data_IF_246334414884
#
_entry.id   IF_246334414884
#
_cell.length_a   1.000
_cell.length_b   1.000
_cell.length_c   1.000
_cell.angle_alpha   90.00
_cell.angle_beta   90.00
_cell.angle_gamma   90.00
#
_symmetry.space_group_name_H-M   'P 1'
#
loop_
_entity.id
_entity.type
_entity.pdbx_description
1 polymer ?
#
# COMPACT_ATOMS: atom_id res chain seq x y z
N UNK A 1 22.16 8.94 7.14
CA UNK A 1 21.56 10.12 7.76
C UNK A 1 20.78 9.11 8.87
N UNK A 2 20.56 9.60 9.85
CA UNK A 2 19.81 8.73 10.45
C UNK A 2 18.35 9.69 11.03
N UNK A 3 16.77 9.29 10.92
CA UNK A 3 16.08 10.09 11.12
C UNK A 3 15.67 11.27 10.56
N UNK A 4 15.72 11.36 9.17
CA UNK A 4 16.19 12.32 8.02
C UNK A 4 14.77 12.88 8.03
N UNK A 5 13.87 12.67 8.64
CA UNK A 5 12.88 13.54 8.55
C UNK A 5 13.11 14.85 10.00
N UNK A 6 13.73 14.78 11.03
CA UNK A 6 14.28 16.04 11.48
C UNK A 6 15.36 16.71 10.85
N UNK A 7 16.02 16.94 9.54
CA UNK A 7 16.64 17.24 8.91
C UNK A 7 15.80 18.46 7.80
N UNK A 8 15.94 19.95 7.68
CA UNK A 8 15.23 20.85 6.89
C UNK A 8 16.28 20.33 5.31
N UNK A 9 15.51 20.78 4.39
CA UNK A 9 16.35 20.11 2.99
C UNK A 9 17.60 21.46 3.22
N UNK A 10 18.21 22.35 3.75
CA UNK A 10 18.72 22.90 3.43
C UNK A 10 19.99 22.08 3.86
N UNK A 11 19.88 21.72 5.35
CA UNK A 11 21.08 21.03 6.17
C UNK A 11 21.75 19.74 5.03
N UNK A 12 20.65 18.80 4.46
CA UNK A 12 21.12 17.97 3.39
C UNK A 12 21.77 18.32 2.09
N UNK A 13 21.52 19.32 2.01
CA UNK A 13 21.40 19.95 0.57
C UNK A 13 23.91 20.39 1.12
N UNK A 14 23.57 21.34 2.18
CA UNK A 14 24.84 21.68 3.35
C UNK A 14 25.92 20.20 3.07
N UNK A 15 25.16 18.95 3.10
CA UNK A 15 26.48 17.52 3.28
C UNK A 15 26.62 17.54 1.99
N UNK A 16 25.72 17.38 1.11
CA UNK A 16 25.87 17.12 -0.45
C UNK A 16 27.12 18.36 -0.65
N UNK A 17 26.95 19.67 -0.56
CA UNK A 17 27.78 20.44 -1.27
C UNK A 17 29.60 19.93 -0.37
N UNK A 18 29.49 19.32 0.78
CA UNK A 18 30.88 18.87 1.37
C UNK A 18 31.78 18.05 0.40
N UNK A 19 31.26 17.34 -0.05
CA UNK A 19 31.64 16.41 -1.11
C UNK A 19 30.73 16.09 -2.48
N UNK A 20 30.89 16.16 -3.36
CA UNK A 20 30.09 15.64 -4.39
C UNK A 20 30.86 14.29 -4.91
N UNK A 21 29.82 13.10 -4.75
CA UNK A 21 30.21 11.92 -5.53
C UNK A 21 30.83 10.59 -4.34
N UNK A 22 29.89 10.62 -3.25
CA UNK A 22 29.86 9.85 -1.65
C UNK A 22 28.35 9.32 -1.98
N UNK A 23 28.71 7.96 -1.33
CA UNK A 23 27.16 7.16 -0.86
C UNK A 23 26.33 7.46 -0.13
N UNK A 24 25.48 7.78 -0.31
CA UNK A 24 24.31 8.42 0.99
C UNK A 24 23.50 7.15 1.45
N UNK A 25 23.79 7.09 2.75
CA UNK A 25 22.52 6.01 3.63
C UNK A 25 21.78 6.58 4.40
N UNK A 26 20.38 6.49 4.20
CA UNK A 26 19.37 7.14 4.64
C UNK A 26 18.66 6.15 5.28
N UNK A 27 18.50 6.59 6.70
CA UNK A 27 17.95 5.61 7.31
C UNK A 27 16.13 6.25 8.38
N UNK A 28 15.15 6.12 7.82
CA UNK A 28 14.21 6.48 8.83
C UNK A 28 12.87 5.23 9.17
N UNK A 29 12.30 5.72 9.90
CA UNK A 29 11.42 4.45 10.64
C UNK A 29 10.49 5.26 9.87
N UNK A 30 9.76 6.09 9.56
CA UNK A 30 8.95 6.91 8.54
C UNK A 30 9.39 7.91 7.57
N UNK A 31 9.46 7.23 6.40
CA UNK A 31 9.72 8.06 5.22
C UNK A 31 9.29 9.44 4.64
N UNK A 32 9.76 10.35 5.23
CA UNK A 32 9.45 11.19 4.55
C UNK A 32 8.44 11.24 3.46
N UNK A 33 7.41 11.75 3.63
CA UNK A 33 6.59 11.95 2.07
C UNK A 33 7.24 12.13 0.75
N UNK A 34 7.93 13.43 0.55
CA UNK A 34 8.33 13.47 -0.02
C UNK A 34 9.69 12.63 -0.78
N UNK A 35 10.81 11.89 0.18
CA UNK A 35 12.15 10.82 0.17
C UNK A 35 10.95 9.72 -0.21
N UNK A 36 9.80 9.33 0.17
CA UNK A 36 9.31 8.28 -0.31
C UNK A 36 8.77 8.25 -1.76
N UNK A 37 8.04 9.55 -2.03
CA UNK A 37 7.80 10.07 -3.46
C UNK A 37 9.01 9.46 -4.90
N UNK A 38 10.24 10.28 -4.58
CA UNK A 38 11.30 10.09 -4.93
C UNK A 38 12.03 8.96 -5.13
N UNK A 39 11.77 7.74 -4.16
CA UNK A 39 12.19 6.35 -4.36
C UNK A 39 10.98 5.52 -4.95
N UNK A 40 9.75 6.13 -5.10
CA UNK A 40 8.96 5.18 -5.74
C UNK A 40 9.21 5.71 -7.42
N UNK A 41 9.49 6.66 -7.32
CA UNK A 41 10.23 7.09 -8.50
C UNK A 41 11.13 7.14 -9.49
N UNK A 42 11.60 5.89 -8.37
CA UNK A 42 13.44 5.12 -8.50
C UNK A 42 14.38 6.64 -9.29
N UNK A 43 13.82 7.66 -8.91
CA UNK A 43 15.15 9.06 -8.15
C UNK A 43 15.89 8.33 -7.19
N UNK A 44 15.62 7.70 -6.34
CA UNK A 44 16.41 7.10 -4.88
C UNK A 44 16.21 5.10 -4.39
N UNK A 45 16.92 4.95 -4.75
CA UNK A 45 16.81 3.00 -4.31
C UNK A 45 16.64 2.96 -2.47
N UNK A 46 15.25 2.16 -2.19
CA UNK A 46 14.92 2.16 -1.47
C UNK A 46 15.09 0.59 -1.10
N UNK A 47 15.44 0.27 -0.06
CA UNK A 47 15.83 -1.15 0.61
C UNK A 47 14.36 -1.13 1.93
N UNK A 48 13.48 -2.09 2.56
CA UNK A 48 12.61 -2.03 3.85
C UNK A 48 12.70 -3.22 4.25
N UNK A 49 13.33 -3.30 5.29
CA UNK A 49 13.67 -4.07 6.80
C UNK A 49 12.08 -4.43 6.84
N UNK A 50 11.18 -5.55 6.95
CA UNK A 50 9.93 -5.34 7.05
C UNK A 50 9.79 -6.80 8.41
N UNK A 51 11.10 -7.46 8.69
CA UNK A 51 11.13 -8.64 9.42
C UNK A 51 11.39 -8.20 10.84
N UNK A 52 10.16 -7.93 11.76
CA UNK A 52 10.46 -7.80 13.48
C UNK A 52 11.42 -8.35 13.94
N UNK A 53 12.34 -7.70 14.82
CA UNK A 53 12.72 -8.84 15.97
C UNK A 53 12.01 -9.84 16.48
N UNK A 54 12.67 -11.19 16.64
CA UNK A 54 11.51 -12.24 17.05
C UNK A 54 10.56 -12.40 18.24
N UNK A 55 11.49 -11.40 19.30
CA UNK A 55 10.49 -11.45 20.54
C UNK A 55 9.54 -10.11 20.66
N UNK A 56 9.47 -9.46 19.59
CA UNK A 56 8.25 -7.98 19.58
C UNK A 56 7.40 -8.62 19.43
N UNK A 57 6.21 -7.95 20.33
CA UNK A 57 4.93 -7.89 20.46
C UNK A 57 4.21 -7.05 19.91
N UNK A 58 2.70 -7.30 18.91
CA UNK A 58 2.30 -6.21 18.03
C UNK A 58 1.62 -5.39 19.63
N UNK A 59 1.44 -4.26 19.38
CA UNK A 59 1.25 -2.88 20.34
C UNK A 59 -0.74 -3.15 19.71
N UNK A 60 -1.53 -3.07 20.84
CA UNK A 60 -2.89 -3.08 20.92
C UNK A 60 -3.17 -1.64 20.77
N UNK A 61 -3.81 -1.14 19.96
CA UNK A 61 -3.69 0.90 19.92
C UNK A 61 -5.15 0.50 19.50
N UNK A 62 -6.20 1.71 20.67
CA UNK A 62 -7.16 1.45 20.65
C UNK A 62 -7.45 3.36 20.43
N UNK A 63 -8.46 3.14 19.78
CA UNK A 63 -8.87 4.84 19.42
C UNK A 63 -9.99 5.16 19.96
N UNK A 64 -10.25 6.23 20.37
CA UNK A 64 -11.52 6.95 20.78
C UNK A 64 -11.85 8.13 21.61
N UNK A 65 -13.12 8.50 22.08
CA UNK A 65 -13.27 9.52 22.79
C UNK A 65 -12.23 9.41 24.21
N UNK A 66 -11.67 10.63 24.88
CA UNK A 66 -11.29 11.03 26.17
C UNK A 66 -12.13 10.35 26.95
N UNK A 67 -11.49 9.16 27.82
CA UNK A 67 -12.76 8.33 29.29
C UNK A 67 -11.63 8.51 30.37
N UNK A 68 -11.49 9.81 31.41
CA UNK A 68 -10.68 9.01 32.19
C UNK A 68 -10.88 7.59 33.10
N UNK A 69 -11.84 7.09 33.23
CA UNK A 69 -12.07 5.68 33.70
C UNK A 69 -10.78 4.80 32.83
N UNK A 70 -11.39 4.52 31.37
CA UNK A 70 -10.38 4.45 30.56
C UNK A 70 -8.89 4.38 30.61
N UNK A 71 -8.97 5.64 30.87
CA UNK A 71 -7.22 6.36 31.44
C UNK A 71 -6.33 5.49 32.84
N UNK A 72 -7.58 6.05 33.67
CA UNK A 72 -7.04 5.36 35.33
C UNK A 72 -6.89 3.46 34.98
N UNK A 73 -7.57 2.79 34.40
CA UNK A 73 -7.49 1.48 34.52
C UNK A 73 -6.67 1.01 33.56
N UNK A 74 -6.40 1.95 32.51
CA UNK A 74 -5.09 1.53 31.64
C UNK A 74 -3.72 2.24 32.66
N UNK A 75 -3.52 3.14 33.52
CA UNK A 75 -2.35 3.47 34.50
C UNK A 75 -2.47 2.20 35.58
N UNK A 76 -3.10 1.89 36.15
CA UNK A 76 -3.37 0.66 36.79
C UNK A 76 -3.09 -0.75 36.63
N UNK A 77 -3.52 -0.92 35.50
CA UNK A 77 -3.00 -1.97 34.71
C UNK A 77 -2.16 -2.47 34.63
N UNK A 78 -0.89 -1.05 34.16
CA UNK A 78 0.81 -1.14 34.04
C UNK A 78 1.17 -1.30 35.16
N UNK A 79 0.60 -0.91 36.51
CA UNK A 79 0.91 -0.95 37.84
C UNK A 79 1.48 -1.89 38.58
N UNK A 80 0.05 -2.85 38.10
CA UNK A 80 0.06 -3.65 38.59
C UNK A 80 0.97 -4.91 38.13
N UNK A 81 1.83 -4.87 36.61
CA UNK A 81 2.60 -5.42 36.12
C UNK A 81 4.13 -4.91 36.30
N UNK A 82 4.12 -3.95 37.10
CA UNK A 82 5.45 -2.98 37.71
C UNK A 82 5.96 -2.39 36.25
N UNK A 83 5.37 -2.14 35.55
CA UNK A 83 5.76 -1.41 34.17
C UNK A 83 5.20 0.03 34.60
N UNK A 84 5.94 0.82 33.52
CA UNK A 84 5.82 2.52 33.43
C UNK A 84 4.48 2.55 32.25
N UNK A 85 4.59 4.25 32.61
CA UNK A 85 3.19 4.50 31.42
C UNK A 85 3.46 6.10 30.74
N UNK A 86 3.97 6.19 29.50
CA UNK A 86 3.72 7.44 29.24
C UNK A 86 2.46 8.50 28.59
N UNK A 87 2.16 9.10 29.54
CA UNK A 87 1.19 10.21 29.16
C UNK A 87 1.30 11.30 28.42
N UNK A 88 0.71 11.38 27.24
CA UNK A 88 1.29 12.52 25.94
C UNK A 88 0.37 13.28 26.30
N UNK A 89 0.81 14.71 26.41
CA UNK A 89 0.21 15.84 26.09
C UNK A 89 0.71 16.70 25.84
N UNK A 90 0.30 17.37 24.54
CA UNK A 90 1.39 18.36 23.90
C UNK A 90 0.63 19.87 23.40
N UNK A 91 1.11 20.35 25.12
CA UNK A 91 0.82 21.64 25.41
C UNK A 91 1.33 21.75 26.99
N UNK A 92 2.27 22.97 26.75
CA UNK A 92 2.83 22.85 27.83
C UNK A 92 2.52 23.68 29.23
N UNK A 93 1.60 24.80 29.14
CA UNK A 93 0.96 25.62 30.09
C UNK A 93 -0.14 25.27 30.56
N UNK A 94 -0.88 23.76 30.38
CA UNK A 94 -1.74 23.42 31.33
C UNK A 94 -1.11 22.03 31.67
N UNK A 95 0.25 21.46 31.62
CA UNK A 95 0.64 20.14 31.41
C UNK A 95 0.70 19.46 33.02
N UNK A 96 1.05 20.42 33.93
CA UNK A 96 0.99 20.46 34.92
C UNK A 96 -0.32 20.42 35.73
N UNK A 97 -1.41 20.77 35.24
CA UNK A 97 -2.70 20.51 35.88
C UNK A 97 -3.15 19.19 35.66
N UNK A 98 -3.15 18.53 34.37
CA UNK A 98 -2.70 17.48 33.80
C UNK A 98 -2.45 16.26 34.36
N UNK A 99 -1.32 16.86 35.03
CA UNK A 99 -0.16 15.93 35.99
C UNK A 99 -1.26 15.81 37.61
N UNK A 100 -1.42 16.82 37.76
CA UNK A 100 -2.28 16.86 38.97
C UNK A 100 -3.97 15.89 38.81
N UNK A 101 -4.59 16.26 37.96
CA UNK A 101 -5.65 15.64 37.34
C UNK A 101 -5.08 14.25 37.88
N UNK A 102 -4.25 13.88 37.00
CA UNK A 102 -3.92 12.15 36.77
C UNK A 102 -3.45 11.66 37.96
N UNK A 103 -2.69 12.11 39.44
CA UNK A 103 -2.63 12.00 40.78
C UNK A 103 -3.60 12.19 41.18
N UNK A 104 -4.87 12.70 41.45
CA UNK A 104 -5.93 12.68 41.38
C UNK A 104 -6.87 11.09 41.16
N UNK A 105 -6.61 11.20 39.99
CA UNK A 105 -7.41 10.07 39.36
C UNK A 105 -7.05 8.27 39.82
N UNK A 106 -5.49 8.62 39.91
CA UNK A 106 -4.28 7.16 40.35
C UNK A 106 -3.59 7.87 41.71
N UNK A 107 -3.91 7.88 42.87
CA UNK A 107 -3.38 8.13 44.16
C UNK A 107 -1.89 7.32 44.21
N UNK A 108 -2.11 6.06 43.97
CA UNK A 108 -1.00 5.32 43.98
C UNK A 108 0.37 5.57 43.03
N UNK A 109 -0.12 6.34 41.90
CA UNK A 109 1.03 6.14 40.94
C UNK A 109 2.08 7.73 41.54
N UNK A 110 3.02 7.61 40.89
CA UNK A 110 4.41 8.02 41.22
C UNK A 110 3.96 8.83 39.65
N UNK A 111 3.92 10.06 39.49
CA UNK A 111 4.00 11.18 38.22
C UNK A 111 5.16 11.83 38.74
N UNK A 112 5.74 11.77 37.29
CA UNK A 112 6.54 13.00 36.48
C UNK A 112 6.25 13.96 35.47
N UNK A 113 6.85 14.62 35.06
CA UNK A 113 6.42 15.66 34.37
C UNK A 113 7.77 15.72 33.73
N UNK A 114 7.57 16.29 32.62
CA UNK A 114 8.61 16.50 30.98
C UNK A 114 8.25 17.16 29.65
N UNK A 115 8.47 18.34 30.08
CA UNK A 115 8.56 19.03 29.39
C UNK A 115 9.85 19.79 27.90
N UNK A 116 9.77 20.36 27.18
CA UNK A 116 10.95 20.77 26.71
C UNK A 116 11.21 21.98 26.68
N UNK A 117 10.63 22.80 27.66
CA UNK A 117 10.86 24.61 28.08
C UNK A 117 11.58 24.26 29.44
N UNK A 118 11.75 23.26 30.33
CA UNK A 118 12.30 22.57 31.50
C UNK A 118 13.69 22.92 30.92
N UNK A 119 14.89 23.71 31.96
CA UNK A 119 16.16 23.12 31.73
C UNK A 119 16.83 21.71 31.25
N UNK A 120 17.81 21.92 30.79
CA UNK A 120 18.50 20.72 30.18
C UNK A 120 18.80 19.51 31.47
N UNK A 121 19.38 20.10 32.52
CA UNK A 121 19.28 19.07 33.67
C UNK A 121 18.52 18.85 34.39
N UNK A 122 17.29 19.24 34.73
CA UNK A 122 16.35 19.40 35.36
C UNK A 122 15.64 17.80 34.15
N UNK A 123 15.45 18.36 32.82
CA UNK A 123 15.17 17.39 32.18
C UNK A 123 16.25 15.72 31.93
N UNK A 124 16.82 16.35 32.10
CA UNK A 124 17.94 14.81 32.25
C UNK A 124 17.99 14.16 33.63
N UNK A 125 17.36 14.69 34.64
CA UNK A 125 17.46 14.29 35.96
C UNK A 125 16.00 13.63 36.07
N UNK A 126 14.87 14.13 35.66
CA UNK A 126 13.18 13.22 35.40
C UNK A 126 13.82 12.28 34.76
N UNK A 127 14.08 12.04 33.59
CA UNK A 127 14.33 11.07 32.66
C UNK A 127 15.44 10.12 33.66
N UNK A 128 16.23 9.92 34.08
CA UNK A 128 17.05 9.18 35.19
C UNK A 128 16.11 8.62 36.08
N UNK A 129 15.79 9.78 36.81
CA UNK A 129 14.57 9.02 38.18
C UNK A 129 13.41 8.29 37.19
N UNK A 130 13.09 8.81 35.98
CA UNK A 130 12.26 7.52 35.63
C UNK A 130 12.72 6.36 34.83
N UNK A 131 13.91 6.40 34.17
CA UNK A 131 14.58 5.30 34.17
C UNK A 131 14.73 4.46 35.31
N UNK A 132 14.98 4.56 36.76
CA UNK A 132 15.35 4.33 37.72
C UNK A 132 14.13 4.00 38.80
N UNK A 133 12.85 4.05 37.89
CA UNK A 133 11.73 3.25 38.55
C UNK A 133 11.31 4.43 39.59
N UNK A 134 11.37 5.52 39.89
CA UNK A 134 10.88 6.79 40.49
C UNK A 134 10.19 7.21 40.85
N UNK A 135 9.46 7.53 39.24
CA UNK A 135 8.50 7.88 38.42
C UNK A 135 7.92 6.10 38.16
N UNK A 136 6.18 6.74 37.90
CA UNK A 136 5.71 5.08 37.08
C UNK A 136 4.75 5.64 36.59
N UNK A 137 4.61 6.79 35.74
CA UNK A 137 4.06 7.75 34.71
C UNK A 137 4.69 8.74 34.49
N UNK A 138 5.28 9.01 33.30
CA UNK A 138 5.83 10.31 32.56
C UNK A 138 4.86 10.95 31.89
N UNK A 139 4.42 11.94 32.26
CA UNK A 139 3.52 13.57 31.65
C UNK A 139 4.18 14.20 30.77
N UNK A 140 3.91 13.85 29.58
CA UNK A 140 5.22 14.84 28.50
C UNK A 140 4.37 15.20 27.55
N UNK A 141 5.44 15.88 26.54
CA UNK A 141 5.21 16.42 25.36
C UNK A 141 5.69 15.28 24.40
N UNK A 142 5.78 15.82 23.13
CA UNK A 142 6.81 15.13 22.21
C UNK A 142 7.96 14.76 21.71
N UNK A 143 8.76 15.08 23.14
CA UNK A 143 10.31 14.84 23.75
C UNK A 143 10.40 13.70 23.56
N UNK A 144 9.69 12.76 24.00
CA UNK A 144 10.27 11.34 23.88
C UNK A 144 10.20 10.74 22.49
N UNK A 145 10.01 11.57 21.52
CA UNK A 145 10.11 11.16 20.10
C UNK A 145 11.78 11.26 19.71
N UNK A 146 12.44 11.80 20.54
CA UNK A 146 13.83 12.23 20.33
C UNK A 146 15.05 11.50 20.69
N UNK A 147 14.19 10.07 21.37
CA UNK A 147 15.51 8.70 21.13
C UNK A 147 15.88 8.49 22.70
N UNK A 148 14.77 8.79 23.76
CA UNK A 148 14.72 8.13 24.69
C UNK A 148 14.03 6.31 24.60
N UNK A 149 15.25 5.73 24.99
CA UNK A 149 14.55 4.42 24.64
C UNK A 149 14.10 3.95 26.23
N UNK A 150 13.15 3.69 26.55
CA UNK A 150 12.81 2.58 27.90
C UNK A 150 12.02 1.47 27.99
N UNK A 151 12.79 0.13 27.73
CA UNK A 151 12.47 -1.18 27.67
C UNK A 151 11.34 -1.48 28.69
N UNK A 152 11.23 -0.69 30.02
CA UNK A 152 9.75 -1.28 30.62
C UNK A 152 8.75 -0.14 30.68
N UNK A 153 8.73 1.05 29.20
CA UNK A 153 7.63 1.48 29.17
C UNK A 153 6.61 0.50 28.39
N UNK A 154 5.22 -0.15 28.52
CA UNK A 154 4.60 -0.90 27.84
C UNK A 154 2.82 -0.28 27.63
N UNK A 155 2.49 1.29 28.13
CA UNK A 155 1.58 1.86 27.99
C UNK A 155 1.88 3.13 27.28
N UNK A 156 1.00 3.77 26.42
CA UNK A 156 1.31 4.89 25.78
C UNK A 156 -0.43 5.04 25.66
N UNK A 157 -0.58 6.52 26.47
CA UNK A 157 -1.85 7.31 26.66
C UNK A 157 -1.47 8.63 25.92
N UNK A 158 -2.26 9.19 24.78
CA UNK A 158 -2.29 10.27 23.82
C UNK A 158 -3.64 11.00 24.03
N UNK A 159 -3.63 12.23 24.87
CA UNK A 159 -4.79 12.80 25.16
C UNK A 159 -5.24 13.37 24.14
N UNK A 160 -4.20 14.33 23.36
CA UNK A 160 -4.92 14.74 22.43
C UNK A 160 -4.67 14.01 20.24
N UNK A 161 -4.55 13.36 20.06
CA UNK A 161 -3.97 12.70 19.35
C UNK A 161 -4.74 13.24 17.74
N UNK A 162 -6.07 14.15 18.09
CA UNK A 162 -6.69 14.98 17.11
C UNK A 162 -5.67 16.08 16.65
N UNK A 163 -4.49 15.95 17.18
CA UNK A 163 -3.69 17.42 16.87
C UNK A 163 -2.57 16.83 16.56
N UNK A 164 -2.26 16.02 16.35
CA UNK A 164 -1.10 14.90 16.01
C UNK A 164 -0.72 14.58 14.83
N UNK A 165 -0.01 14.71 14.18
CA UNK A 165 0.47 13.97 12.69
C UNK A 165 0.90 12.80 12.65
N UNK A 166 0.27 11.87 11.96
CA UNK A 166 0.28 10.49 11.40
C UNK A 166 1.61 9.74 11.94
N UNK A 167 2.67 10.59 11.25
CA UNK A 167 4.19 9.74 11.77
C UNK A 167 4.60 10.38 12.62
N UNK A 168 4.18 11.32 13.65
CA UNK A 168 4.30 11.58 15.09
C UNK A 168 3.71 10.84 15.71
N UNK A 169 2.22 10.28 15.36
CA UNK A 169 1.85 8.72 16.19
C UNK A 169 2.09 8.32 16.20
N UNK A 170 2.43 7.33 14.42
CA UNK A 170 3.93 6.23 14.83
C UNK A 170 4.79 6.08 15.43
N UNK A 171 5.77 7.11 15.20
CA UNK A 171 7.03 7.24 15.90
C UNK A 171 7.06 7.01 17.88
N UNK A 172 5.58 8.02 18.35
CA UNK A 172 5.36 7.99 19.43
C UNK A 172 4.79 6.45 19.72
N UNK A 173 3.89 5.79 19.22
CA UNK A 173 3.62 4.09 19.55
C UNK A 173 4.81 2.90 19.24
N UNK A 174 6.00 3.76 18.25
CA UNK A 174 7.10 2.69 18.64
C UNK A 174 7.91 2.95 19.14
N UNK A 175 7.89 3.71 20.45
CA UNK A 175 8.76 4.37 21.69
C UNK A 175 8.27 2.60 22.97
N UNK A 176 7.52 2.78 22.74
CA UNK A 176 6.51 1.30 23.80
C UNK A 176 6.98 0.36 23.00
N UNK A 177 6.66 -0.86 23.56
CA UNK A 177 6.10 -2.39 23.50
C UNK A 177 7.88 -2.68 22.91
N UNK A 178 8.47 -2.46 23.85
CA UNK A 178 10.27 -3.14 23.30
C UNK A 178 10.63 -4.06 24.25
N UNK A 179 9.88 -4.77 25.22
CA UNK A 179 10.20 -5.91 26.31
C UNK A 179 9.46 -6.89 25.29
N UNK A 180 9.08 -8.49 26.15
CA UNK A 180 8.29 -9.31 25.93
C UNK A 180 7.30 -8.91 26.20
N UNK A 181 6.78 -7.84 26.38
CA UNK A 181 5.64 -8.23 27.12
C UNK A 181 4.41 -7.05 26.59
N UNK A 182 3.34 -7.69 26.29
CA UNK A 182 2.40 -6.88 25.37
C UNK A 182 2.13 -5.39 25.34
N UNK A 183 2.33 -4.35 24.52
CA UNK A 183 1.93 -3.47 24.95
C UNK A 183 0.68 -2.68 24.07
N UNK A 184 0.50 -1.86 25.33
CA UNK A 184 -0.68 -0.87 24.93
C UNK A 184 -0.92 0.85 24.54
N UNK A 185 -1.45 1.13 23.30
CA UNK A 185 -1.85 2.29 22.76
C UNK A 185 -2.86 2.86 22.85
N UNK A 186 -3.16 4.09 23.90
CA UNK A 186 -4.34 4.63 23.66
C UNK A 186 -4.67 5.98 22.98
N UNK A 187 -5.22 6.15 21.88
CA UNK A 187 -5.18 7.61 21.48
C UNK A 187 -6.55 7.85 21.48
N UNK A 188 -6.83 9.08 22.52
CA UNK A 188 -7.55 9.98 22.85
C UNK A 188 -7.60 11.31 21.96
N UNK A 189 -9.33 11.28 21.76
CA UNK A 189 -9.70 12.86 20.86
C UNK A 189 -11.03 13.57 21.80
N UNK A 190 -10.84 15.01 22.05
CA UNK A 190 -11.91 15.03 22.77
C UNK A 190 -13.61 15.42 22.25
N UNK A 191 -14.70 14.31 23.38
CA UNK A 191 -15.63 13.88 22.85
C UNK A 191 -16.48 15.04 22.89
N UNK A 192 -16.33 16.20 23.10
CA UNK A 192 -16.91 17.61 22.76
C UNK A 192 -16.94 18.32 21.33
N UNK A 193 -16.35 17.74 20.50
CA UNK A 193 -15.09 18.19 19.40
C UNK A 193 -15.99 17.19 18.10
N UNK A 194 -16.79 17.39 17.12
CA UNK A 194 -16.28 16.95 15.74
C UNK A 194 -14.67 16.67 15.03
N UNK A 195 -14.76 15.44 14.70
CA UNK A 195 -13.01 15.55 14.34
C UNK A 195 -13.35 15.87 13.18
N UNK A 196 -12.69 16.77 12.40
CA UNK A 196 -12.27 16.79 10.51
C UNK A 196 -11.96 15.09 9.99
N UNK A 197 -12.66 14.94 9.05
CA UNK A 197 -12.13 13.76 8.03
C UNK A 197 -10.93 13.23 7.97
N UNK A 198 -10.07 14.41 8.05
CA UNK A 198 -8.58 14.01 7.51
C UNK A 198 -7.97 13.78 8.82
N UNK A 199 -8.34 14.24 10.30
CA UNK A 199 -8.24 13.48 11.85
C UNK A 199 -8.93 12.23 12.28
N UNK A 200 -10.14 12.03 11.27
CA UNK A 200 -10.72 10.46 11.75
C UNK A 200 -10.30 9.46 10.68
N UNK A 201 -9.61 9.72 9.38
CA UNK A 201 -8.95 9.31 8.26
C UNK A 201 -7.43 8.44 9.61
N UNK A 202 -6.86 9.15 9.94
CA UNK A 202 -5.73 9.56 10.70
C UNK A 202 -5.56 8.13 11.50
N UNK A 203 -6.56 8.74 12.76
CA UNK A 203 -6.74 7.88 13.65
C UNK A 203 -6.99 6.63 13.67
N UNK A 204 -8.02 6.49 12.49
CA UNK A 204 -8.38 5.04 11.79
C UNK A 204 -7.41 4.60 11.45
N UNK A 205 -7.01 5.18 10.45
CA UNK A 205 -5.40 4.58 10.37
C UNK A 205 -4.58 3.86 11.06
N UNK A 206 -4.30 4.48 11.84
CA UNK A 206 -3.23 4.33 13.01
C UNK A 206 -3.03 2.89 13.59
N UNK A 207 -4.86 3.25 14.28
CA UNK A 207 -5.79 2.10 15.00
C UNK A 207 -5.90 0.66 14.38
N UNK A 208 -5.92 0.53 12.52
CA UNK A 208 -5.75 -0.61 12.00
C UNK A 208 -4.51 -0.97 11.56
N UNK A 209 -3.64 0.16 11.63
CA UNK A 209 -1.83 -0.51 11.58
C UNK A 209 -1.61 -1.31 12.87
N UNK A 210 -1.68 -2.65 12.99
CA UNK A 210 -1.61 -3.13 14.17
C UNK A 210 -0.12 -3.63 14.19
N UNK A 211 -0.14 -4.48 12.63
CA UNK A 211 1.07 -5.02 12.39
C UNK A 211 2.51 -4.29 12.41
N UNK A 212 3.71 -5.52 13.09
CA UNK A 212 5.31 -4.73 12.89
C UNK A 212 5.42 -4.32 11.13
N UNK A 213 6.54 -3.77 11.26
CA UNK A 213 6.32 -3.27 9.89
C UNK A 213 5.08 -2.18 9.16
N UNK A 214 4.36 -1.80 9.63
CA UNK A 214 3.37 -0.70 9.64
C UNK A 214 3.86 0.45 9.38
N UNK A 215 5.03 0.72 9.23
CA UNK A 215 5.43 2.12 9.02
C UNK A 215 5.61 2.62 7.32
N UNK A 216 5.98 1.90 6.45
CA UNK A 216 5.56 1.88 5.32
C UNK A 216 4.44 2.71 5.07
N UNK A 217 3.40 1.46 5.33
CA UNK A 217 2.21 1.79 4.73
C UNK A 217 1.63 2.89 5.43
N UNK A 218 1.95 3.28 6.51
CA UNK A 218 1.73 4.61 7.17
C UNK A 218 2.40 5.71 6.63
N UNK A 219 3.42 5.70 6.11
CA UNK A 219 3.66 6.71 5.04
C UNK A 219 3.28 6.79 3.98
N UNK A 220 3.21 5.68 3.55
CA UNK A 220 2.30 5.69 1.99
C UNK A 220 1.01 6.81 2.46
N UNK A 221 0.38 6.28 3.15
CA UNK A 221 -1.45 7.04 3.78
C UNK A 221 -1.08 8.26 4.65
N UNK A 222 0.06 8.49 4.83
CA UNK A 222 0.37 9.87 5.42
C UNK A 222 0.81 11.00 4.05
N UNK A 223 1.08 10.43 2.84
CA UNK A 223 1.99 10.76 1.55
C UNK A 223 0.11 11.45 1.01
N UNK A 224 -0.77 10.10 0.84
CA UNK A 224 -2.52 10.45 0.29
C UNK A 224 -2.68 11.57 1.48
N UNK A 225 -2.83 11.58 2.69
CA UNK A 225 -3.13 12.55 3.35
C UNK A 225 -3.09 13.73 3.33
N UNK A 226 -1.95 13.88 3.07
CA UNK A 226 -1.42 15.42 2.25
C UNK A 226 -0.87 15.63 1.34
N UNK A 227 -1.78 14.72 0.49
CA UNK A 227 -1.30 15.20 -1.12
C UNK A 227 0.21 15.05 -1.88
N UNK A 228 0.38 14.23 -2.67
CA UNK A 228 1.70 14.34 -3.28
C UNK A 228 1.87 15.16 -3.82
N UNK A 229 2.88 16.25 -3.48
CA UNK A 229 2.72 17.93 -3.87
C UNK A 229 4.01 18.52 -4.06
N UNK A 230 4.22 18.70 -5.33
CA UNK A 230 5.33 19.72 -5.16
C UNK A 230 6.68 19.29 -5.98
N UNK A 231 6.96 18.00 -6.43
CA UNK A 231 7.99 18.25 -7.20
C UNK A 231 9.09 19.40 -8.47
N UNK A 232 7.32 19.85 -8.93
CA UNK A 232 8.30 20.48 -10.09
C UNK A 232 8.02 22.20 -9.72
N UNK A 233 7.21 22.78 -8.88
CA UNK A 233 6.60 23.97 -8.60
C UNK A 233 5.92 24.94 -9.88
N UNK A 234 4.93 25.90 -9.15
CA UNK A 234 4.05 26.24 -9.66
C UNK A 234 2.72 25.72 -10.07
N UNK A 235 1.65 26.26 -8.44
CA UNK A 235 0.50 26.05 -8.61
C UNK A 235 -0.17 24.95 -9.55
N UNK A 236 -0.37 23.75 -9.11
CA UNK A 236 -0.69 22.37 -9.90
C UNK A 236 -1.56 21.24 -8.67
N UNK A 237 -1.98 21.62 -7.39
CA UNK A 237 -2.36 20.91 -6.52
C UNK A 237 -4.06 20.09 -7.00
N UNK A 238 -4.14 20.41 -8.16
CA UNK A 238 -5.84 19.65 -8.27
C UNK A 238 -5.45 18.86 -9.42
N UNK A 239 -4.03 18.28 -10.21
CA UNK A 239 -4.34 17.03 -11.05
C UNK A 239 -4.39 15.72 -9.64
N UNK A 240 -3.58 15.57 -8.86
CA UNK A 240 -3.49 14.67 -8.33
C UNK A 240 -4.98 14.20 -7.81
N UNK A 241 -5.40 14.64 -7.45
CA UNK A 241 -7.06 14.39 -6.79
C UNK A 241 -8.02 13.85 -7.79
N UNK A 242 -7.84 13.97 -9.27
CA UNK A 242 -8.25 13.88 -10.72
C UNK A 242 -8.35 12.48 -11.07
N UNK A 243 -6.48 12.09 -11.39
CA UNK A 243 -6.13 11.06 -11.71
C UNK A 243 -6.16 9.77 -11.13
N UNK A 244 -6.37 9.57 -9.78
CA UNK A 244 -5.67 8.95 -8.68
C UNK A 244 -3.91 8.88 -8.53
N UNK A 245 -3.60 8.55 -7.38
CA UNK A 245 -2.38 8.03 -7.15
C UNK A 245 -1.34 7.00 -7.76
N UNK A 246 -1.98 6.33 -8.14
CA UNK A 246 -1.53 5.15 -8.82
C UNK A 246 -1.31 5.46 -9.73
N UNK A 247 -2.22 6.43 -11.16
CA UNK A 247 -1.87 6.32 -11.96
C UNK A 247 -0.90 7.43 -12.25
N UNK A 248 -0.80 8.46 -11.43
CA UNK A 248 0.48 9.39 -11.16
C UNK A 248 1.77 8.97 -11.13
N UNK A 249 1.84 7.66 -10.24
CA UNK A 249 3.05 7.02 -10.04
C UNK A 249 3.48 6.33 -11.22
N UNK A 250 2.43 5.35 -11.63
CA UNK A 250 2.88 4.79 -12.87
C UNK A 250 3.25 6.15 -13.89
N UNK A 251 2.55 7.09 -13.98
CA UNK A 251 2.74 7.94 -15.26
C UNK A 251 4.47 8.37 -15.02
N UNK A 252 4.98 8.77 -13.79
CA UNK A 252 6.12 8.95 -13.51
C UNK A 252 7.19 8.11 -13.30
N UNK A 253 7.09 6.84 -12.95
CA UNK A 253 7.94 5.89 -13.18
C UNK A 253 8.06 5.51 -14.99
N UNK A 254 7.41 5.40 -15.75
CA UNK A 254 7.41 5.36 -17.16
C UNK A 254 7.74 6.87 -17.41
N UNK A 255 7.73 7.84 -16.94
CA UNK A 255 8.59 9.14 -17.49
C UNK A 255 10.18 8.88 -17.24
N UNK A 256 10.56 8.18 -15.83
CA UNK A 256 12.02 8.00 -15.93
C UNK A 256 12.53 7.27 -16.35
N UNK A 257 11.99 5.81 -16.27
CA UNK A 257 12.46 4.79 -16.89
C UNK A 257 12.69 5.36 -18.36
N UNK A 258 12.28 6.16 -19.58
CA UNK A 258 12.34 6.89 -20.48
C UNK A 258 13.36 7.82 -20.59
N UNK A 259 13.77 8.53 -19.67
CA UNK A 259 14.94 9.55 -19.44
C UNK A 259 16.24 8.67 -18.80
N UNK A 260 15.89 7.50 -18.47
CA UNK A 260 17.07 5.96 -18.11
C UNK A 260 17.46 5.30 -18.70
N UNK A 261 16.52 5.51 -20.21
CA UNK A 261 16.85 4.71 -21.83
C UNK A 261 16.44 3.17 -21.12
N UNK A 262 16.04 2.80 -20.19
CA UNK A 262 15.19 1.71 -19.60
C UNK A 262 14.06 0.98 -20.54
N UNK A 263 13.98 -0.15 -21.35
CA UNK A 263 12.57 -0.12 -22.22
C UNK A 263 11.43 0.19 -21.13
N UNK A 264 10.65 1.20 -21.57
CA UNK A 264 9.24 1.31 -20.82
C UNK A 264 8.57 0.00 -21.48
N UNK A 265 8.04 -0.90 -20.97
CA UNK A 265 7.14 -2.07 -21.73
C UNK A 265 5.54 -1.88 -21.89
N UNK A 266 5.53 -0.60 -22.75
CA UNK A 266 3.78 -0.36 -22.86
C UNK A 266 3.28 -1.39 -22.97
N UNK A 267 1.94 -1.60 -21.81
CA UNK A 267 1.24 -2.94 -21.69
C UNK A 267 0.50 -2.46 -23.01
N UNK A 268 0.16 -2.89 -24.18
CA UNK A 268 -0.30 -2.70 -25.36
C UNK A 268 -2.13 -2.88 -25.02
N UNK A 269 -3.16 -1.36 -24.86
CA UNK A 269 -4.21 -1.52 -24.87
C UNK A 269 -4.59 -3.10 -25.30
N UNK A 270 -5.05 -4.30 -25.07
CA UNK A 270 -5.91 -5.43 -26.15
C UNK A 270 -7.10 -5.33 -25.75
N UNK A 271 -7.95 -4.64 -26.96
CA UNK A 271 -9.42 -4.90 -27.22
C UNK A 271 -9.84 -6.42 -27.42
N UNK A 272 -10.37 -6.46 -26.71
CA UNK A 272 -10.95 -8.30 -26.63
C UNK A 272 -12.64 -8.48 -26.65
N UNK A 273 -13.05 -7.76 -27.51
CA UNK A 273 -14.90 -8.10 -27.82
C UNK A 273 -15.49 -8.98 -28.42
N UNK A 274 -15.73 -9.64 -27.56
CA UNK A 274 -16.11 -10.66 -27.90
C UNK A 274 -18.17 -11.06 -27.44
N UNK A 275 -18.86 -11.37 -27.72
CA UNK A 275 -20.47 -10.74 -27.19
C UNK A 275 -20.67 -12.62 -26.77
N UNK A 276 -19.97 -12.78 -25.19
CA UNK A 276 -20.20 -13.51 -24.33
C UNK A 276 -20.37 -13.18 -23.13
N UNK A 277 -20.90 -14.59 -21.95
CA UNK A 277 -20.65 -13.74 -20.70
C UNK A 277 -19.60 -14.50 -19.88
N UNK A 278 -18.83 -13.13 -20.03
CA UNK A 278 -17.74 -13.45 -18.90
C UNK A 278 -17.38 -12.96 -18.12
N UNK A 279 -17.86 -13.55 -16.50
CA UNK A 279 -17.81 -12.96 -15.60
C UNK A 279 -17.53 -13.70 -13.90
N UNK A 280 -17.87 -13.32 -12.94
CA UNK A 280 -17.17 -13.86 -11.55
C UNK A 280 -18.72 -13.72 -11.04
N UNK A 281 -19.62 -14.88 -10.99
CA UNK A 281 -20.44 -15.06 -9.87
C UNK A 281 -20.59 -14.94 -8.97
N UNK A 282 -22.20 -13.93 -8.06
CA UNK A 282 -21.99 -13.80 -6.90
C UNK A 282 -21.62 -14.71 -5.99
N UNK A 283 -22.50 -16.06 -6.56
CA UNK A 283 -22.51 -17.35 -5.69
C UNK A 283 -21.60 -18.17 -5.41
N UNK A 284 -20.47 -17.58 -6.29
CA UNK A 284 -18.88 -18.47 -6.77
C UNK A 284 -17.95 -17.44 -5.48
N UNK A 285 -18.10 -16.11 -5.68
CA UNK A 285 -17.33 -15.54 -4.74
C UNK A 285 -18.47 -14.33 -4.11
N UNK A 286 -18.71 -14.34 -3.12
CA UNK A 286 -19.66 -13.65 -1.88
C UNK A 286 -19.01 -12.19 -2.06
N UNK A 287 -17.69 -12.15 -1.15
CA UNK A 287 -17.41 -10.82 -0.96
C UNK A 287 -16.92 -9.90 -2.23
N UNK A 288 -17.25 -8.76 -2.10
CA UNK A 288 -16.82 -8.19 -2.98
C UNK A 288 -15.30 -7.65 -3.59
N UNK A 289 -14.82 -7.27 -2.32
CA UNK A 289 -13.24 -6.88 -2.17
C UNK A 289 -12.60 -8.16 -2.94
N UNK A 290 -12.94 -9.39 -2.20
CA UNK A 290 -12.30 -10.72 -3.12
C UNK A 290 -12.03 -10.71 -4.78
N UNK A 291 -13.38 -10.11 -5.20
CA UNK A 291 -13.67 -10.29 -6.24
C UNK A 291 -13.09 -9.16 -7.43
N UNK A 292 -12.97 -7.96 -6.73
CA UNK A 292 -12.07 -6.72 -7.38
C UNK A 292 -10.36 -7.09 -7.60
N UNK A 293 -10.25 -7.60 -6.02
CA UNK A 293 -9.06 -8.42 -6.28
C UNK A 293 -8.43 -9.57 -7.27
N UNK A 294 -9.51 -10.42 -7.71
CA UNK A 294 -9.95 -11.25 -8.81
C UNK A 294 -9.61 -10.96 -9.95
N UNK A 295 -10.37 -9.92 -10.49
CA UNK A 295 -10.65 -8.83 -11.38
C UNK A 295 -8.56 -8.32 -11.46
N UNK A 296 -8.55 -7.92 -10.79
CA UNK A 296 -7.22 -7.32 -11.33
C UNK A 296 -5.86 -8.33 -11.35
N UNK A 297 -5.71 -8.94 -10.75
CA UNK A 297 -5.19 -10.14 -10.97
C UNK A 297 -5.35 -10.42 -12.10
N UNK A 298 -6.60 -11.21 -12.72
CA UNK A 298 -6.89 -11.37 -13.98
C UNK A 298 -6.28 -10.24 -14.97
N UNK A 299 -6.54 -9.21 -15.02
CA UNK A 299 -6.32 -8.04 -15.95
C UNK A 299 -4.77 -7.81 -15.86
N UNK A 300 -3.72 -8.09 -14.91
CA UNK A 300 -2.56 -8.14 -14.53
C UNK A 300 -1.51 -9.68 -15.63
N UNK A 301 -2.23 -10.21 -15.82
CA UNK A 301 -1.60 -11.28 -16.55
C UNK A 301 -0.82 -11.14 -17.55
N UNK A 302 -0.21 -11.57 -17.70
CA UNK A 302 0.98 -11.37 -19.04
C UNK A 302 1.67 -12.65 -19.48
N UNK A 303 1.43 -13.79 -18.65
CA UNK A 303 2.23 -15.27 -19.24
C UNK A 303 0.54 -16.52 -19.39
N UNK A 304 1.20 -17.29 -19.93
CA UNK A 304 0.17 -18.89 -19.50
C UNK A 304 -0.25 -19.49 -17.91
N UNK A 305 1.29 -19.49 -17.83
CA UNK A 305 1.04 -20.13 -16.08
C UNK A 305 0.93 -19.51 -15.37
N UNK A 306 0.86 -17.64 -15.42
CA UNK A 306 -0.13 -17.05 -14.22
C UNK A 306 -1.63 -17.33 -14.16
N UNK A 307 -2.05 -17.51 -15.96
CA UNK A 307 -3.41 -17.98 -15.45
C UNK A 307 -4.03 -19.45 -15.18
N UNK A 308 -3.15 -20.65 -15.27
CA UNK A 308 -3.21 -21.92 -14.47
C UNK A 308 -3.03 -21.57 -13.01
N UNK A 309 -2.12 -20.86 -12.38
CA UNK A 309 -2.01 -20.94 -10.82
C UNK A 309 -3.27 -19.73 -10.23
N UNK A 310 -3.89 -18.76 -10.93
CA UNK A 310 -4.84 -18.12 -10.91
C UNK A 310 -6.27 -19.31 -10.40
N UNK A 311 -5.91 -19.61 -11.82
CA UNK A 311 -6.96 -21.47 -11.72
C UNK A 311 -6.97 -22.07 -10.44
N UNK A 312 -5.96 -22.81 -10.18
CA UNK A 312 -5.65 -23.15 -8.61
C UNK A 312 -6.15 -22.56 -7.71
N UNK A 313 -5.43 -21.38 -7.34
CA UNK A 313 -5.91 -20.45 -6.92
C UNK A 313 -7.36 -20.40 -6.09
N UNK A 314 -7.99 -20.15 -7.77
CA UNK A 314 -9.45 -20.38 -7.19
C UNK A 314 -10.59 -21.74 -6.87
N UNK A 315 -9.89 -22.78 -7.49
CA UNK A 315 -10.05 -24.03 -7.31
C UNK A 315 -10.21 -24.51 -5.44
N UNK A 316 -9.21 -23.90 -5.16
CA UNK A 316 -8.71 -24.16 -3.35
C UNK A 316 -9.38 -23.21 -2.62
N UNK A 317 -9.57 -21.94 -2.80
CA UNK A 317 -10.41 -20.52 -2.00
C UNK A 317 -11.84 -21.07 -2.10
N UNK A 318 -12.59 -21.18 -3.08
CA UNK A 318 -13.49 -21.10 -3.88
C UNK A 318 -14.22 -22.68 -4.60
N UNK A 319 -13.61 -23.63 -4.21
CA UNK A 319 -13.98 -25.10 -5.22
C UNK A 319 -14.16 -24.76 -6.78
N UNK A 320 -14.93 -25.41 -7.27
CA UNK A 320 -14.99 -25.87 -8.75
C UNK A 320 -15.70 -24.32 -9.73
N UNK A 321 -14.61 -24.29 -9.99
CA UNK A 321 -14.80 -23.14 -11.06
C UNK A 321 -16.28 -23.36 -11.94
N UNK A 322 -16.95 -22.48 -12.13
CA UNK A 322 -18.23 -22.33 -12.79
C UNK A 322 -17.96 -21.37 -14.23
N UNK A 323 -19.24 -22.33 -14.93
CA UNK A 323 -18.78 -22.50 -16.56
C UNK A 323 -18.77 -20.68 -16.97
N UNK A 324 -19.15 -20.00 -16.23
CA UNK A 324 -19.13 -18.07 -16.82
C UNK A 324 -17.17 -17.97 -16.00
N UNK A 325 -17.01 -18.04 -14.97
CA UNK A 325 -15.54 -18.10 -15.09
C UNK A 325 -14.88 -18.55 -15.62
N UNK A 326 -15.03 -19.93 -15.77
CA UNK A 326 -13.99 -20.69 -16.76
C UNK A 326 -13.94 -19.96 -18.30
N UNK A 327 -15.06 -19.34 -18.79
CA UNK A 327 -15.07 -18.10 -19.91
C UNK A 327 -14.31 -16.58 -19.94
N UNK A 328 -13.84 -16.66 -18.48
CA UNK A 328 -13.54 -15.15 -17.97
C UNK A 328 -12.34 -16.01 -17.72
N UNK A 329 -11.79 -17.22 -17.23
CA UNK A 329 -10.27 -17.88 -17.97
C UNK A 329 -9.57 -17.88 -19.42
N UNK A 330 -10.80 -18.25 -20.24
CA UNK A 330 -9.90 -18.50 -21.40
C UNK A 330 -9.93 -17.02 -21.89
N UNK A 331 -10.75 -16.08 -21.55
CA UNK A 331 -10.48 -14.97 -22.21
C UNK A 331 -8.66 -14.31 -21.70
N UNK A 332 -8.62 -14.52 -20.20
CA UNK A 332 -7.49 -14.27 -19.96
C UNK A 332 -6.21 -14.92 -20.34
N UNK A 333 -6.23 -16.18 -20.93
CA UNK A 333 -5.57 -17.01 -21.82
C UNK A 333 -5.16 -16.50 -22.90
N UNK A 334 -6.74 -16.28 -23.64
CA UNK A 334 -6.50 -15.46 -25.13
C UNK A 334 -5.49 -14.27 -24.88
N UNK A 335 -5.50 -13.57 -23.87
CA UNK A 335 -5.22 -12.26 -23.36
C UNK A 335 -3.78 -12.15 -23.62
N UNK A 336 -3.08 -12.82 -22.52
CA UNK A 336 -1.84 -13.44 -22.58
C UNK A 336 -1.09 -14.33 -23.98
N UNK A 337 -2.03 -14.97 -24.99
CA UNK A 337 -1.83 -14.72 -26.46
C UNK A 337 -1.28 -14.01 -27.00
N UNK A 338 -2.51 -12.83 -27.06
CA UNK A 338 -2.21 -11.38 -28.17
C UNK A 338 -1.32 -10.70 -27.41
N UNK A 339 -0.97 -10.50 -25.95
CA UNK A 339 0.61 -10.07 -26.00
C UNK A 339 1.64 -10.85 -26.49
N UNK A 340 2.00 -11.87 -26.28
CA UNK A 340 2.88 -12.84 -26.45
C UNK A 340 2.70 -12.26 -28.37
N UNK A 341 2.02 -12.25 -28.74
CA UNK A 341 1.94 -12.05 -30.14
C UNK A 341 1.75 -10.68 -31.06
N UNK A 342 1.64 -9.79 -29.85
CA UNK A 342 1.53 -8.41 -30.70
C UNK A 342 0.29 -7.50 -31.11
N UNK A 343 -0.87 -8.68 -30.56
CA UNK A 343 -2.29 -8.51 -31.24
C UNK A 343 -2.95 -7.35 -30.23
N UNK A 344 -3.24 -6.26 -31.08
CA UNK A 344 -3.93 -5.19 -30.29
C UNK A 344 -5.67 -5.17 -30.26
N UNK A 345 -6.35 -5.85 -31.27
CA UNK A 345 -7.67 -6.01 -31.65
C UNK A 345 -7.97 -7.03 -31.82
N UNK A 346 -9.60 -7.89 -30.88
CA UNK A 346 -9.25 -9.42 -31.17
C UNK A 346 -11.45 -8.89 -30.59
N UNK A 347 -11.91 -8.91 -32.31
CA UNK A 347 -13.67 -8.20 -31.80
C UNK A 347 -14.41 -9.34 -32.69
N UNK A 348 -15.74 -9.81 -32.62
CA UNK A 348 -16.19 -9.99 -33.27
C UNK A 348 -17.24 -9.03 -34.49
N UNK A 349 -17.17 -9.10 -35.35
CA UNK A 349 -18.45 -8.32 -36.13
C UNK A 349 -19.30 -9.08 -36.80
N UNK A 350 -20.09 -8.69 -37.41
CA UNK A 350 -21.05 -9.02 -37.67
C UNK A 350 -21.44 -10.16 -38.41
N UNK A 351 -22.14 -11.42 -38.35
CA UNK A 351 -22.19 -12.64 -38.83
C UNK A 351 -21.20 -13.60 -38.59
N UNK A 352 -20.78 -13.54 -36.76
CA UNK A 352 -19.79 -14.49 -36.51
C UNK A 352 -18.26 -14.72 -37.08
N UNK A 353 -17.88 -13.12 -37.44
CA UNK A 353 -16.67 -13.44 -37.68
C UNK A 353 -15.61 -12.48 -36.93
N UNK A 354 -14.74 -13.14 -36.20
CA UNK A 354 -13.82 -12.58 -35.44
C UNK A 354 -12.44 -12.19 -36.43
N UNK A 355 -12.23 -10.96 -35.93
CA UNK A 355 -11.51 -10.06 -36.10
C UNK A 355 -10.26 -9.99 -35.03
N UNK A 356 -8.89 -10.13 -35.98
CA UNK A 356 -7.77 -10.34 -34.95
C UNK A 356 -6.71 -9.29 -35.72
N UNK A 357 -6.26 -8.61 -35.44
CA UNK A 357 -5.42 -7.33 -35.93
C UNK A 357 -3.84 -6.96 -34.81
N UNK A 358 -3.20 -6.21 -35.06
CA UNK A 358 -2.18 -6.45 -36.32
C UNK A 358 -1.36 -7.93 -35.93
N UNK A 359 -1.80 -8.44 -37.08
CA UNK A 359 -0.89 -9.73 -37.28
C UNK A 359 -0.25 -9.97 -39.18
N UNK A 360 0.92 -9.90 -38.45
CA UNK A 360 1.94 -10.31 -40.47
C UNK A 360 1.92 -11.49 -40.63
N UNK A 361 1.29 -12.33 -41.53
CA UNK A 361 1.52 -13.57 -41.91
C UNK A 361 2.45 -13.72 -42.57
N UNK A 362 3.57 -14.71 -42.43
CA UNK A 362 4.61 -14.94 -43.56
C UNK A 362 3.91 -15.99 -44.64
N UNK A 363 4.28 -16.39 -45.53
CA UNK A 363 3.98 -17.39 -46.39
C UNK A 363 3.70 -19.11 -46.02
N UNK A 364 4.40 -19.19 -44.79
CA UNK A 364 4.25 -20.56 -44.40
C UNK A 364 2.98 -20.64 -43.19
N UNK A 365 2.93 -19.49 -42.54
CA UNK A 365 1.67 -18.94 -41.64
C UNK A 365 0.63 -19.11 -42.87
N UNK A 366 0.81 -18.16 -43.92
CA UNK A 366 -0.83 -18.35 -44.20
C UNK A 366 -1.07 -19.53 -45.16
N UNK A 367 -0.10 -20.77 -45.54
CA UNK A 367 -0.46 -21.88 -45.77
C UNK A 367 -1.05 -23.06 -44.45
N UNK A 368 -0.60 -22.24 -43.37
CA UNK A 368 -1.36 -22.96 -42.32
C UNK A 368 -2.57 -22.40 -41.79
N UNK A 369 -2.92 -21.12 -42.13
CA UNK A 369 -3.98 -20.60 -41.97
C UNK A 369 -5.29 -21.10 -42.80
N UNK A 370 -4.95 -21.11 -43.82
CA UNK A 370 -5.81 -22.12 -45.23
C UNK A 370 -6.34 -23.42 -44.49
N UNK A 371 -5.35 -23.72 -43.73
CA UNK A 371 -5.41 -25.45 -43.41
C UNK A 371 -6.20 -25.18 -42.02
N UNK A 372 -6.06 -25.02 -41.62
CA UNK A 372 -6.70 -24.55 -40.14
C UNK A 372 -8.20 -24.36 -40.38
N UNK A 373 -8.17 -23.28 -41.29
CA UNK A 373 -9.61 -22.64 -42.07
C UNK A 373 -10.28 -24.13 -42.03
N UNK A 374 -9.91 -24.88 -42.87
CA UNK A 374 -10.86 -26.26 -43.17
C UNK A 374 -11.07 -27.34 -42.05
N UNK A 375 -10.55 -26.94 -40.73
CA UNK A 375 -11.10 -27.76 -39.77
C UNK A 375 -12.52 -27.79 -39.43
N UNK A 376 -13.28 -28.61 -38.85
CA UNK A 376 -14.81 -28.78 -38.78
C UNK A 376 -15.11 -27.48 -37.71
N UNK A 377 -14.20 -27.16 -37.14
CA UNK A 377 -14.47 -25.95 -36.05
C UNK A 377 -15.12 -24.48 -36.54
N UNK A 378 -14.43 -24.61 -37.83
CA UNK A 378 -14.23 -23.00 -38.71
C UNK A 378 -14.95 -22.93 -40.12
N UNK A 379 -16.03 -21.71 -40.24
CA UNK A 379 -16.31 -21.63 -42.16
C UNK A 379 -15.74 -20.83 -42.91
N UNK A 380 -14.29 -20.79 -42.87
CA UNK A 380 -13.23 -20.19 -43.87
C UNK A 380 -13.19 -19.07 -42.80
N UNK A 381 -12.54 -18.00 -43.44
CA UNK A 381 -11.91 -16.97 -43.38
C UNK A 381 -11.08 -15.85 -44.50
N UNK A 382 -10.21 -14.71 -44.22
CA UNK A 382 -10.24 -13.87 -44.77
C UNK A 382 -8.74 -13.47 -44.50
N UNK A 383 -7.23 -13.20 -45.11
CA UNK A 383 -6.61 -12.16 -44.10
C UNK A 383 -6.06 -11.50 -45.63
N UNK A 384 -5.86 -9.96 -44.95
CA UNK A 384 -6.03 -9.04 -45.54
C UNK A 384 -4.76 -8.52 -45.62
N UNK A 385 -3.50 -8.77 -46.13
CA UNK A 385 -1.98 -8.35 -46.26
C UNK A 385 -1.87 -6.91 -46.14
N UNK A 386 -2.55 -5.72 -46.41
CA UNK A 386 -2.63 -4.45 -46.62
C UNK A 386 -3.02 -3.80 -45.47
N UNK A 387 -3.46 -4.91 -44.54
CA UNK A 387 -4.23 -4.19 -43.54
C UNK A 387 -3.66 -4.93 -42.20
N UNK A 388 -3.13 -5.81 -42.00
CA UNK A 388 -2.06 -6.71 -41.58
C UNK A 388 -3.73 -7.02 -40.44
N UNK A 389 -4.97 -7.74 -41.01
CA UNK A 389 -6.05 -7.79 -40.67
C UNK A 389 -6.37 -9.51 -40.75
N UNK A 390 -6.74 -10.33 -40.02
CA UNK A 390 -6.74 -11.81 -40.15
C UNK A 390 -8.38 -11.79 -39.56
N UNK A 391 -9.37 -12.65 -40.62
CA UNK A 391 -10.78 -13.07 -40.17
C UNK A 391 -10.82 -14.18 -40.14
N UNK A 392 -11.68 -14.64 -39.11
CA UNK A 392 -11.76 -16.33 -38.80
C UNK A 392 -13.19 -16.28 -38.97
N UNK A 393 -14.03 -17.23 -39.71
CA UNK A 393 -16.03 -17.12 -39.50
C UNK A 393 -16.07 -17.91 -38.41
N UNK A 394 -16.63 -18.59 -37.92
CA UNK A 394 -16.83 -19.28 -36.70
C UNK A 394 -18.41 -19.64 -36.67
N UNK A 395 -18.65 -20.52 -36.55
CA UNK A 395 -19.93 -21.80 -36.53
C UNK A 395 -21.14 -20.86 -35.69
N UNK A 396 -20.81 -21.23 -34.16
CA UNK A 396 -21.49 -20.43 -33.85
C UNK A 396 -20.28 -19.74 -32.26
N UNK A 397 -21.27 -18.64 -31.69
CA UNK A 397 -20.50 -17.75 -30.77
C UNK A 397 -21.04 -18.06 -29.57
N UNK A 398 -19.95 -18.94 -28.56
CA UNK A 398 -20.28 -19.72 -27.25
C UNK A 398 -19.40 -19.04 -27.08
N UNK A 399 -19.14 -19.43 -25.10
CA UNK A 399 -18.86 -19.56 -23.95
C UNK A 399 -17.00 -20.48 -24.24
N UNK A 400 -17.10 -21.16 -25.26
CA UNK A 400 -15.57 -21.53 -25.88
C UNK A 400 -15.19 -21.04 -26.86
N UNK A 401 -16.30 -19.72 -27.44
CA UNK A 401 -15.27 -18.91 -28.36
C UNK A 401 -13.61 -18.47 -28.13
N UNK A 402 -13.35 -18.01 -26.57
CA UNK A 402 -11.83 -18.02 -26.22
C UNK A 402 -10.87 -18.70 -26.65
N UNK A 403 -11.40 -19.77 -26.32
CA UNK A 403 -10.57 -21.31 -26.14
C UNK A 403 -9.93 -21.66 -27.36
N UNK A 404 -10.96 -21.55 -28.49
CA UNK A 404 -10.84 -22.21 -29.79
C UNK A 404 -10.18 -21.07 -30.55
N UNK A 405 -10.60 -19.80 -29.66
CA UNK A 405 -9.37 -18.63 -30.54
C UNK A 405 -8.10 -18.17 -30.33
N UNK A 406 -7.85 -18.80 -29.19
CA UNK A 406 -6.83 -19.15 -28.50
C UNK A 406 -5.48 -20.35 -29.05
N UNK A 407 -6.61 -21.40 -29.15
CA UNK A 407 -5.78 -22.63 -29.58
C UNK A 407 -5.46 -22.35 -31.40
N UNK A 408 -6.17 -21.89 -32.29
CA UNK A 408 -6.31 -21.34 -33.20
C UNK A 408 -4.59 -20.49 -33.57
N UNK A 409 -4.88 -19.75 -32.45
CA UNK A 409 -3.89 -18.79 -32.54
C UNK A 409 -2.11 -19.52 -32.54
N UNK A 410 -1.76 -20.46 -31.76
CA UNK A 410 -0.69 -21.16 -30.98
C UNK A 410 -1.13 -22.05 -31.81
N UNK A 411 -1.89 -22.67 -32.98
CA UNK A 411 -1.31 -23.74 -33.98
C UNK A 411 -0.94 -22.80 -34.91
N UNK A 412 -1.69 -21.82 -35.84
CA UNK A 412 -1.10 -20.76 -36.27
C UNK A 412 0.55 -20.50 -36.41
N UNK A 413 0.71 -19.66 -34.93
CA UNK A 413 2.23 -19.73 -34.57
C UNK A 413 2.47 -20.39 -33.25
N UNK A 414 3.28 -21.47 -33.84
CA UNK A 414 3.44 -22.37 -32.67
C UNK A 414 4.83 -21.51 -31.76
N UNK A 415 4.78 -20.79 -30.36
CA UNK A 415 5.41 -20.41 -29.84
C UNK A 415 6.22 -21.63 -29.22
N UNK A 416 7.66 -21.33 -29.74
CA UNK A 416 8.77 -22.49 -28.86
C UNK A 416 8.60 -22.95 -27.36
#
# INVERSE_FOLDING_TARGET
VDEEQRFGVTHKESIKKFKTDIDVLTLSATPIPRTLEMSLTGIRDLSLLHTPPAERQPILTHVGEYDERATAEAIRRELLREGQVFFVHNKVEDITEVAARLQEMVPEARIGVAHGQMDEGSLEQVVIDFWERSYDVLVCTTIIESGIDMPSVNTLVVDRADLMGLGQLHQLRGRVGRSEQRAYAYLFYPPTRALTEKAFERLRTIGEATQLGSGFRIAMRDLELRGAGNLLGGTQSGHIAAVGYDLYCEMVTEAVAELKGDPVDRTSEINIDLPIKAFLPNEYVEAEEQRLEAYRKLAAVSELVEVADIEAEWIDRYGPVPEVAQTLLHVALLRAECVSLGLEDVSVTNRNRVRVSPIELTQSEQIRYQRLLNDEKFNGGTYKEEVAELTIHVREVGPKLPGDVFNFLRELRPTK
#
